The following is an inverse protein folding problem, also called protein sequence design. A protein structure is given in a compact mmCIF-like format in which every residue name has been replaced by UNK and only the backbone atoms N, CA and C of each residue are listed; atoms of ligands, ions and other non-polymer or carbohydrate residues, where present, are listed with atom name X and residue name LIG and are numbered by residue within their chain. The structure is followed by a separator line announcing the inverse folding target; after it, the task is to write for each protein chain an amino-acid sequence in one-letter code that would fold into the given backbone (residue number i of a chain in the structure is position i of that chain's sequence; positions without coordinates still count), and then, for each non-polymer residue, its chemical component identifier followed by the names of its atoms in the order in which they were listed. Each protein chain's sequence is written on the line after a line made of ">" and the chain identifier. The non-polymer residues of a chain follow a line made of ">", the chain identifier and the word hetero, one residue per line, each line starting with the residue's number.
data_IF_705881290224
#
_entry.id   IF_705881290224
#
_cell.length_a   1.000
_cell.length_b   1.000
_cell.length_c   1.000
_cell.angle_alpha   90.00
_cell.angle_beta   90.00
_cell.angle_gamma   90.00
#
_symmetry.space_group_name_H-M   'P 1'
#
loop_
_entity.id
_entity.type
_entity.pdbx_description
1 polymer ?
#
# COMPACT_ATOMS: atom_id res chain seq x y z
N UNK A 1 -12.93 -11.77 -15.32
CA UNK A 1 -13.53 -10.85 -15.19
C UNK A 1 -13.27 -9.19 -15.42
N UNK A 2 -14.14 -8.65 -15.56
CA UNK A 2 -13.37 -7.60 -16.70
C UNK A 2 -12.57 -7.06 -15.88
N UNK A 3 -12.06 -6.23 -16.90
CA UNK A 3 -11.16 -5.20 -16.59
C UNK A 3 -12.17 -3.93 -16.16
N UNK A 4 -13.57 -3.85 -16.76
CA UNK A 4 -14.63 -2.90 -16.26
C UNK A 4 -14.87 -3.21 -14.54
N UNK A 5 -14.58 -4.36 -14.38
CA UNK A 5 -15.70 -4.36 -13.28
C UNK A 5 -14.28 -3.92 -11.95
N UNK A 6 -13.41 -4.33 -12.11
CA UNK A 6 -12.11 -3.75 -11.78
C UNK A 6 -11.77 -2.34 -11.72
N UNK A 7 -11.83 -1.56 -12.94
CA UNK A 7 -11.69 -0.33 -13.02
C UNK A 7 -12.89 0.48 -12.18
N UNK A 8 -14.14 -0.20 -12.04
CA UNK A 8 -15.49 0.54 -11.38
C UNK A 8 -14.89 0.43 -9.99
N UNK A 9 -14.09 -0.71 -9.54
CA UNK A 9 -13.94 -0.78 -7.67
C UNK A 9 -12.87 -0.33 -7.47
N UNK A 10 -11.86 -0.12 -8.66
CA UNK A 10 -10.35 1.22 -7.84
C UNK A 10 -10.83 2.48 -8.41
N UNK A 11 -12.14 2.65 -9.01
CA UNK A 11 -12.72 4.31 -9.08
C UNK A 11 -13.51 4.34 -7.65
N UNK A 12 -14.38 3.64 -7.35
CA UNK A 12 -15.15 3.93 -6.05
C UNK A 12 -14.20 3.75 -4.64
N UNK A 13 -13.28 3.08 -4.90
CA UNK A 13 -11.95 3.29 -3.76
C UNK A 13 -11.30 4.51 -3.91
N UNK A 14 -11.16 4.97 -4.91
CA UNK A 14 -10.70 6.13 -4.98
C UNK A 14 -11.75 7.56 -4.44
N UNK A 15 -12.77 7.39 -5.12
CA UNK A 15 -13.97 8.43 -5.06
C UNK A 15 -14.10 8.21 -2.46
N UNK A 16 -13.90 7.15 -2.39
CA UNK A 16 -14.12 6.85 -0.96
C UNK A 16 -12.84 7.74 -0.27
N UNK A 17 -11.57 7.27 -0.97
CA UNK A 17 -10.49 7.67 -0.14
C UNK A 17 -9.96 9.10 -0.83
N UNK A 18 -10.86 10.31 -0.65
CA UNK A 18 -10.45 11.47 -0.67
C UNK A 18 -8.61 12.39 -0.47
N UNK A 19 -8.26 11.55 0.26
CA UNK A 19 -7.17 11.83 0.73
C UNK A 19 -5.90 11.00 0.05
N UNK A 20 -6.28 10.35 -0.51
CA UNK A 20 -5.31 9.60 -1.52
C UNK A 20 -4.52 10.19 -2.46
N UNK A 21 -3.63 9.94 -2.09
CA UNK A 21 -2.29 10.52 -3.23
C UNK A 21 -2.37 10.26 -4.53
N UNK A 22 -1.87 8.67 -4.44
CA UNK A 22 -2.00 7.92 -5.80
C UNK A 22 -2.13 6.34 -4.78
N UNK A 23 -2.75 5.46 -6.36
CA UNK A 23 -2.36 4.27 -6.15
C UNK A 23 -1.95 3.11 -7.42
N UNK A 24 -1.33 2.51 -6.89
CA UNK A 24 -0.81 1.56 -7.74
C UNK A 24 -1.36 0.11 -8.09
N UNK A 25 -1.45 -0.84 -8.82
CA UNK A 25 -1.93 -1.89 -8.79
C UNK A 25 -0.74 -3.23 -9.37
N UNK A 26 -0.45 -3.48 -8.66
CA UNK A 26 0.74 -4.54 -9.07
C UNK A 26 0.71 -5.83 -9.17
N UNK A 27 1.29 -6.48 -10.02
CA UNK A 27 1.58 -7.99 -10.31
C UNK A 27 2.07 -8.31 -8.90
N UNK A 28 1.91 -9.66 -9.06
CA UNK A 28 2.80 -10.42 -7.68
C UNK A 28 4.25 -10.33 -8.12
N UNK A 29 4.61 -10.39 -9.41
CA UNK A 29 5.88 -10.22 -9.77
C UNK A 29 6.61 -8.59 -10.14
N UNK A 30 5.89 -8.10 -9.43
CA UNK A 30 6.23 -6.69 -9.36
C UNK A 30 6.07 -5.62 -10.70
N UNK A 31 5.25 -6.03 -11.57
CA UNK A 31 4.99 -5.27 -12.45
C UNK A 31 3.87 -4.40 -12.54
N UNK A 32 3.58 -3.11 -12.36
CA UNK A 32 2.24 -2.47 -12.26
C UNK A 32 1.84 -2.17 -13.74
N UNK A 33 0.25 -2.44 -13.47
CA UNK A 33 -0.30 -2.40 -14.38
C UNK A 33 -1.72 -1.08 -14.46
N UNK A 34 -1.77 -0.77 -13.27
CA UNK A 34 -3.09 -0.05 -13.24
C UNK A 34 -2.20 1.17 -11.99
N UNK A 35 -2.26 2.05 -12.45
CA UNK A 35 -2.38 3.74 -11.45
C UNK A 35 -3.08 4.79 -12.20
N UNK A 36 -3.43 5.75 -10.90
CA UNK A 36 -3.73 7.03 -11.02
C UNK A 36 -3.02 8.06 -11.77
N UNK A 37 -1.46 7.34 -11.20
CA UNK A 37 -0.77 8.27 -11.42
C UNK A 37 -0.11 8.75 -12.60
N UNK A 38 -0.06 10.17 -13.42
CA UNK A 38 0.10 10.58 -14.65
C UNK A 38 1.16 10.12 -15.19
N UNK A 39 2.60 10.30 -14.50
CA UNK A 39 3.66 9.95 -15.06
C UNK A 39 3.78 8.36 -15.13
N UNK A 40 4.12 7.21 -16.26
CA UNK A 40 4.41 6.33 -16.08
C UNK A 40 5.62 5.94 -15.59
N UNK A 41 6.78 6.40 -15.56
CA UNK A 41 7.99 6.54 -14.93
C UNK A 41 8.13 6.74 -13.83
N UNK A 42 7.11 7.38 -13.44
CA UNK A 42 6.93 7.13 -11.68
C UNK A 42 6.58 6.09 -11.43
N UNK A 43 5.38 5.48 -11.96
CA UNK A 43 4.49 4.30 -11.51
C UNK A 43 5.82 3.54 -11.68
N UNK A 44 6.52 3.54 -12.58
CA UNK A 44 7.22 2.29 -12.34
C UNK A 44 8.63 2.11 -11.82
N UNK A 45 9.02 2.82 -11.49
CA UNK A 45 10.15 3.83 -9.98
C UNK A 45 9.55 3.56 -9.32
N UNK A 46 8.39 3.64 -8.85
CA UNK A 46 7.98 3.57 -7.25
C UNK A 46 7.70 2.21 -7.03
N UNK A 47 6.74 1.53 -8.57
CA UNK A 47 6.56 0.29 -8.17
C UNK A 47 7.86 -0.68 -7.57
N UNK A 48 8.83 -0.35 -8.46
CA UNK A 48 9.64 -1.65 -8.22
C UNK A 48 10.83 -1.17 -7.11
N UNK A 49 10.27 0.36 -6.31
CA UNK A 49 10.65 0.35 -5.12
C UNK A 49 10.03 -0.40 -3.78
N UNK A 50 8.66 -0.28 -3.95
CA UNK A 50 7.96 -1.12 -3.14
C UNK A 50 8.28 -2.37 -3.60
N UNK A 51 8.33 -3.18 -4.31
CA UNK A 51 8.11 -4.84 -5.06
C UNK A 51 9.77 -4.75 -4.25
N UNK A 52 10.43 -4.25 -3.66
CA UNK A 52 11.82 -4.27 -2.68
C UNK A 52 11.70 -4.19 -2.07
N UNK A 53 10.87 -3.72 -1.23
CA UNK A 53 10.50 -3.47 0.10
C UNK A 53 9.57 -4.95 0.71
N UNK A 54 8.76 -5.32 -0.40
CA UNK A 54 7.61 -6.45 -0.27
C UNK A 54 8.34 -7.50 -0.24
N UNK A 55 9.90 -7.47 -0.89
CA UNK A 55 10.20 -8.82 -0.85
C UNK A 55 11.15 -9.20 0.19
N UNK A 56 11.89 -7.92 0.65
CA UNK A 56 12.35 -7.73 2.05
C UNK A 56 11.64 -7.91 3.63
N UNK A 57 10.67 -7.52 3.42
CA UNK A 57 9.53 -8.39 4.21
C UNK A 57 9.18 -9.24 4.49
N UNK A 58 8.63 -9.86 3.44
CA UNK A 58 8.78 -11.46 3.38
C UNK A 58 9.76 -12.45 3.75
N UNK A 59 10.85 -12.10 3.19
CA UNK A 59 11.91 -12.20 4.38
C UNK A 59 12.23 -12.35 5.39
N UNK A 60 12.03 -11.39 5.80
CA UNK A 60 12.13 -10.85 7.38
C UNK A 60 11.08 -11.54 7.87
N UNK A 61 9.72 -11.55 7.66
CA UNK A 61 9.07 -12.13 8.57
C UNK A 61 9.13 -13.37 8.43
N UNK A 62 9.35 -14.31 6.86
CA UNK A 62 10.06 -15.81 7.43
C UNK A 62 10.89 -15.89 8.27
N UNK A 63 12.10 -15.38 8.11
CA UNK A 63 12.60 -15.42 9.09
C UNK A 63 12.49 -15.44 10.87
N UNK A 64 11.91 -14.78 10.86
CA UNK A 64 11.75 -14.16 11.98
C UNK A 64 10.23 -15.75 12.90
N UNK A 65 10.18 -16.42 11.54
CA UNK A 65 9.03 -17.46 11.98
C UNK A 65 10.13 -18.97 12.39
N UNK A 66 9.63 -19.49 13.39
CA UNK A 66 10.45 -20.38 13.94
C UNK A 66 10.08 -21.76 13.31
N UNK A 67 8.87 -21.43 12.53
CA UNK A 67 8.78 -23.06 11.40
C UNK A 67 8.80 -22.71 10.07
N UNK A 68 9.02 -23.77 9.48
CA UNK A 68 9.14 -23.90 8.09
C UNK A 68 8.00 -23.63 7.28
N UNK A 69 6.98 -22.69 8.11
CA UNK A 69 5.51 -22.89 7.21
C UNK A 69 5.52 -21.87 6.26
N UNK A 70 5.67 -21.96 5.08
CA UNK A 70 5.96 -20.82 4.36
C UNK A 70 4.39 -20.25 3.44
N UNK A 71 3.52 -20.07 4.04
CA UNK A 71 2.57 -20.49 3.47
C UNK A 71 2.82 -18.43 3.92
N UNK A 72 2.95 -18.09 3.05
CA UNK A 72 3.02 -16.71 2.72
C UNK A 72 2.01 -16.56 2.34
N UNK A 73 1.03 -16.48 2.91
CA UNK A 73 -0.35 -15.92 2.10
C UNK A 73 -0.34 -14.73 2.12
N UNK A 74 -1.44 -13.71 2.36
CA UNK A 74 -1.79 -12.44 2.15
C UNK A 74 -0.79 -11.52 3.17
N UNK A 75 0.26 -10.64 2.72
CA UNK A 75 0.85 -9.63 3.21
C UNK A 75 0.31 -8.14 3.30
N UNK A 76 -0.24 -7.76 4.47
CA UNK A 76 -0.09 -6.35 4.86
C UNK A 76 0.78 -5.54 5.28
N UNK A 77 1.52 -4.65 4.37
CA UNK A 77 2.41 -3.62 5.10
C UNK A 77 1.85 -2.60 5.45
N UNK A 78 1.84 -1.59 6.76
CA UNK A 78 1.27 -0.53 6.40
C UNK A 78 2.51 0.34 7.23
N UNK A 79 3.11 1.53 6.86
CA UNK A 79 4.18 2.44 7.44
C UNK A 79 3.64 3.89 7.37
N UNK A 80 3.77 4.41 8.42
CA UNK A 80 2.69 5.87 8.75
C UNK A 80 3.99 6.51 9.35
N UNK A 81 4.06 7.89 8.81
CA UNK A 81 5.41 8.75 9.12
C UNK A 81 4.58 9.63 10.14
N UNK A 82 6.01 10.16 10.90
CA UNK A 82 4.98 11.33 11.70
C UNK A 82 4.26 12.76 11.05
N UNK A 83 4.48 12.80 9.74
CA UNK A 83 4.15 13.78 8.62
C UNK A 83 1.88 13.73 8.62
N UNK A 84 2.19 12.32 8.76
CA UNK A 84 0.62 11.83 8.28
C UNK A 84 0.76 11.02 7.58
N UNK A 85 2.19 11.19 6.57
CA UNK A 85 1.92 10.40 5.44
C UNK A 85 1.94 8.81 5.77
N UNK A 86 1.36 8.03 4.95
CA UNK A 86 1.00 6.50 5.40
C UNK A 86 0.87 5.99 3.71
N UNK A 87 2.02 4.57 3.59
CA UNK A 87 1.64 3.81 2.38
C UNK A 87 1.11 2.39 3.18
N UNK A 88 -0.11 2.29 2.73
CA UNK A 88 -0.28 0.33 2.83
C UNK A 88 -0.44 0.15 1.17
N UNK A 89 0.49 -1.11 1.81
CA UNK A 89 0.52 -2.21 0.50
C UNK A 89 -0.35 -3.77 1.10
N UNK A 90 -1.14 -4.04 0.05
CA UNK A 90 -1.89 -5.41 0.25
C UNK A 90 -1.68 -6.17 -0.63
N UNK A 91 -1.85 -7.35 -0.17
CA UNK A 91 -1.95 -8.28 -1.23
C UNK A 91 -3.08 -9.08 -1.46
N UNK A 92 -3.60 -8.76 -2.44
CA UNK A 92 -4.93 -10.41 -2.54
C UNK A 92 -4.44 -11.14 -3.57
N UNK A 93 -4.23 -12.34 -3.42
CA UNK A 93 -4.36 -13.46 -4.68
C UNK A 93 -3.28 -13.08 -5.27
N UNK A 94 -3.20 -12.43 -6.55
CA UNK A 94 -2.43 -12.46 -7.15
C UNK A 94 -1.83 -10.86 -7.61
N UNK A 95 -2.07 -10.00 -6.99
CA UNK A 95 -1.75 -9.00 -7.01
C UNK A 95 -1.03 -7.90 -5.39
N UNK A 96 -0.72 -6.75 -5.74
CA UNK A 96 -0.25 -5.76 -4.18
C UNK A 96 -1.30 -4.62 -5.09
N UNK A 97 -2.20 -4.21 -4.05
CA UNK A 97 -2.26 -2.62 -4.09
C UNK A 97 -1.79 -1.98 -3.25
N UNK A 98 -1.26 -0.88 -3.90
CA UNK A 98 -0.32 0.15 -3.29
C UNK A 98 -1.13 1.57 -2.94
N UNK A 99 -1.26 1.79 -2.32
CA UNK A 99 -2.18 3.19 -2.21
C UNK A 99 -0.99 4.01 -0.86
N UNK A 100 -0.75 5.19 -1.13
CA UNK A 100 -0.21 6.06 -0.47
C UNK A 100 -1.04 7.59 -0.15
N UNK A 101 -1.59 7.66 0.95
CA UNK A 101 -2.31 8.83 0.96
C UNK A 101 -1.63 9.64 2.78
N UNK A 102 -2.62 10.50 2.91
CA UNK A 102 -1.97 11.57 4.04
C UNK A 102 -3.20 11.33 4.46
N UNK A 103 -2.92 10.87 6.00
CA UNK A 103 -3.72 10.65 7.20
C UNK A 103 -3.74 11.90 7.60
N UNK A 104 -4.79 12.85 7.62
CA UNK A 104 -4.80 14.03 8.43
C UNK A 104 -5.36 13.68 9.73
N UNK A 105 -3.84 13.71 10.42
CA UNK A 105 -4.66 13.73 11.80
C UNK A 105 -4.83 14.60 12.61
N UNK A 106 -5.87 14.52 13.16
CA UNK A 106 -6.25 16.04 13.94
C UNK A 106 -5.68 15.75 14.60
N UNK A 107 -4.87 16.65 15.17
CA UNK A 107 -4.39 16.79 15.99
C UNK A 107 -4.90 16.42 17.56
N UNK A 108 -4.38 15.91 18.47
CA UNK A 108 -5.47 15.40 19.72
C UNK A 108 -5.50 16.95 20.31
N UNK A 109 -6.70 17.32 21.13
CA UNK A 109 -6.99 18.57 21.34
C UNK A 109 -5.91 19.32 22.40
N UNK A 110 -5.79 20.37 22.64
CA UNK A 110 -4.39 20.77 23.62
C UNK A 110 -4.46 19.91 24.85
N UNK A 111 -5.80 20.21 25.63
CA UNK A 111 -5.95 20.09 26.39
C UNK A 111 -4.89 18.70 26.84
N UNK A 112 -5.40 17.49 25.56
CA UNK A 112 -4.75 16.25 25.74
C UNK A 112 -3.83 16.15 25.89
N UNK A 113 -2.86 17.24 24.95
CA UNK A 113 -1.48 17.37 25.67
C UNK A 113 -0.97 18.04 26.20
N UNK A 114 -1.80 18.59 26.86
CA UNK A 114 -1.17 19.52 28.17
C UNK A 114 -1.52 18.88 29.16
N UNK A 115 -1.88 17.56 29.37
CA UNK A 115 -2.11 16.79 30.34
C UNK A 115 -1.27 16.51 31.32
N UNK A 116 -0.18 16.38 30.78
CA UNK A 116 1.02 16.60 31.42
C UNK A 116 1.90 17.43 31.64
#
# INVERSE_FOLDING_TARGET
>A
MAQSELDKLLKAFEDKNTSMDFYILMSIDGIPFKSNMEKNSDVVRIAGLIFDLILFSKRTLGDLKKTNDSSDENLTLRMRLKNGEELIVVQQNEYYLISKQICKIVDPPPEAEKKQ
#
